data_IF_881396779615
#
_entry.id   IF_881396779615
#
_cell.length_a   1.000
_cell.length_b   1.000
_cell.length_c   1.000
_cell.angle_alpha   90.00
_cell.angle_beta   90.00
_cell.angle_gamma   90.00
#
_symmetry.space_group_name_H-M   'P 1'
#
loop_
_entity.id
_entity.type
_entity.pdbx_description
1 polymer ?
#
# COMPACT_ATOMS: atom_id res chain seq x y z
N UNK A 1 -15.85 15.20 8.15
CA UNK A 1 -16.06 13.81 8.85
C UNK A 1 -16.40 12.59 7.73
N UNK A 2 -17.76 13.03 6.62
CA UNK A 2 -18.32 11.83 5.94
C UNK A 2 -16.55 11.63 5.08
N UNK A 3 -16.24 12.76 4.63
CA UNK A 3 -15.05 12.56 3.09
C UNK A 3 -14.29 11.68 3.71
N UNK A 4 -13.58 11.56 4.70
CA UNK A 4 -12.68 10.69 5.15
C UNK A 4 -13.11 9.21 5.02
N UNK A 5 -14.66 9.04 5.58
CA UNK A 5 -15.22 7.87 5.69
C UNK A 5 -15.63 7.02 4.01
N UNK A 6 -16.14 7.99 3.27
CA UNK A 6 -15.97 7.63 1.68
C UNK A 6 -14.79 7.23 0.79
N UNK A 7 -13.91 8.55 1.37
CA UNK A 7 -12.56 7.95 0.61
C UNK A 7 -11.72 6.49 0.71
N UNK A 8 -11.63 6.54 2.20
CA UNK A 8 -10.88 5.55 2.99
C UNK A 8 -11.95 4.13 2.31
N UNK A 9 -13.53 4.28 2.69
CA UNK A 9 -14.48 3.01 2.35
C UNK A 9 -13.85 2.57 0.72
N UNK A 10 -14.21 3.87 -0.35
CA UNK A 10 -14.11 3.31 -1.73
C UNK A 10 -12.32 2.81 -2.28
N UNK A 11 -11.57 3.91 -1.74
CA UNK A 11 -9.85 3.42 -1.46
C UNK A 11 -9.70 1.87 -0.87
N UNK A 12 -10.52 1.39 0.11
CA UNK A 12 -10.29 0.08 0.70
C UNK A 12 -10.99 -1.00 -0.14
N UNK A 13 -12.53 -0.85 -0.36
CA UNK A 13 -12.60 -1.89 -1.63
C UNK A 13 -11.64 -1.84 -2.66
N UNK A 14 -11.72 -1.04 -4.02
CA UNK A 14 -10.27 -1.53 -4.46
C UNK A 14 -9.32 -2.33 -4.47
N UNK A 15 -9.07 -1.29 -3.06
CA UNK A 15 -7.20 -1.81 -2.45
C UNK A 15 -7.37 -2.87 -2.36
N UNK A 16 -8.49 -3.54 -1.80
CA UNK A 16 -8.80 -4.94 -1.21
C UNK A 16 -9.01 -6.49 -2.13
N UNK A 17 -9.48 -5.88 -3.34
CA UNK A 17 -10.05 -6.25 -4.89
C UNK A 17 -8.31 -6.35 -5.34
N UNK A 18 -7.59 -5.37 -5.68
CA UNK A 18 -6.63 -5.54 -6.26
C UNK A 18 -5.45 -6.04 -5.67
N UNK A 19 -5.57 -5.97 -4.28
CA UNK A 19 -4.63 -6.72 -3.23
C UNK A 19 -3.28 -5.55 -3.05
N UNK A 20 -3.18 -3.76 -3.29
CA UNK A 20 -2.70 -3.12 -3.35
C UNK A 20 -2.39 -2.55 -2.26
N UNK A 21 -3.74 -2.22 -0.98
CA UNK A 21 -3.87 -1.51 0.11
C UNK A 21 -4.59 -0.38 -0.34
N UNK A 22 -5.42 -0.24 0.45
CA UNK A 22 -6.08 1.28 0.19
C UNK A 22 -5.32 2.59 0.57
N UNK A 23 -3.78 2.07 0.78
CA UNK A 23 -3.60 3.81 1.34
C UNK A 23 -2.71 4.28 0.04
N UNK A 24 -2.57 3.63 -1.42
CA UNK A 24 -2.15 4.28 -2.95
C UNK A 24 -3.49 5.16 -2.83
N UNK A 25 -4.40 4.94 -2.72
CA UNK A 25 -5.36 5.73 -3.72
C UNK A 25 -5.96 6.85 -2.25
N UNK A 26 -6.06 6.48 -0.73
CA UNK A 26 -6.19 7.23 -0.02
C UNK A 26 -5.28 8.27 0.47
N UNK A 27 -3.67 8.15 0.01
CA UNK A 27 -3.12 9.60 0.66
C UNK A 27 -2.89 10.11 -0.81
N UNK A 28 -2.74 9.77 -1.99
CA UNK A 28 -3.08 11.19 -3.20
C UNK A 28 -4.42 11.94 -2.96
N UNK A 29 -5.34 11.36 -2.69
CA UNK A 29 -7.02 11.72 -2.54
C UNK A 29 -7.23 12.82 -1.41
N UNK A 30 -6.45 12.55 -0.13
CA UNK A 30 -6.37 13.23 0.97
C UNK A 30 -5.63 14.33 0.89
N UNK A 31 -4.22 14.32 -0.03
CA UNK A 31 -3.60 15.18 -0.09
C UNK A 31 -4.50 16.34 -1.19
N UNK A 32 -4.54 15.75 -2.08
CA UNK A 32 -5.23 16.54 -3.08
C UNK A 32 -6.55 17.89 -2.38
N UNK A 33 -7.33 16.75 -1.57
CA UNK A 33 -7.92 17.49 -0.88
C UNK A 33 -7.28 18.97 0.31
N UNK A 34 -6.27 18.66 0.30
CA UNK A 34 -5.54 19.62 1.41
C UNK A 34 -6.17 19.56 2.77
N UNK A 35 -7.07 18.36 3.65
CA UNK A 35 -7.61 18.31 4.79
C UNK A 35 -6.76 18.08 5.90
N UNK A 36 -5.60 17.66 5.64
CA UNK A 36 -4.11 17.26 6.51
C UNK A 36 -3.12 17.63 6.58
N UNK A 37 -2.30 17.19 7.03
CA UNK A 37 -1.16 17.67 6.69
C UNK A 37 -0.29 16.02 6.38
N UNK A 38 0.44 16.20 5.11
CA UNK A 38 1.78 15.16 4.76
C UNK A 38 1.57 13.86 5.96
N UNK A 39 2.50 14.09 7.11
CA UNK A 39 2.62 13.30 8.07
C UNK A 39 1.15 12.94 8.49
N UNK A 40 0.31 13.06 8.74
CA UNK A 40 -1.24 12.65 9.80
C UNK A 40 -1.92 12.14 8.62
N UNK A 41 -1.84 12.52 7.19
CA UNK A 41 -2.73 11.59 5.88
C UNK A 41 -1.82 10.16 5.49
N UNK A 42 -0.41 9.92 5.71
CA UNK A 42 0.27 8.94 6.05
C UNK A 42 0.48 8.00 7.40
N UNK A 43 0.14 8.80 8.57
CA UNK A 43 -0.58 7.77 9.73
C UNK A 43 -1.88 7.11 9.70
N UNK A 44 -2.91 8.14 9.81
CA UNK A 44 -4.39 7.99 9.07
C UNK A 44 -4.50 6.71 8.33
N UNK A 45 -3.75 6.95 6.94
CA UNK A 45 -4.00 5.67 6.20
C UNK A 45 -2.90 4.52 6.05
N UNK A 46 -2.09 4.54 6.92
CA UNK A 46 -1.72 3.21 7.56
C UNK A 46 -2.06 2.94 8.45
N UNK A 47 -2.74 3.19 9.40
CA UNK A 47 -3.78 2.71 10.08
C UNK A 47 -4.76 1.98 9.45
N UNK A 48 -5.36 2.96 8.42
CA UNK A 48 -6.72 2.28 7.83
C UNK A 48 -6.20 0.99 7.12
N UNK A 49 -5.05 0.89 6.42
CA UNK A 49 -4.67 -0.16 5.41
C UNK A 49 -4.12 -1.10 6.42
N UNK A 50 -3.57 -1.11 7.55
CA UNK A 50 -3.55 -1.98 8.42
C UNK A 50 -4.70 -3.17 8.94
N UNK A 51 -6.01 -2.02 9.20
CA UNK A 51 -7.29 -2.77 9.46
C UNK A 51 -7.40 -3.68 8.68
N UNK A 52 -7.77 -2.72 7.18
CA UNK A 52 -8.38 -3.69 6.48
C UNK A 52 -7.31 -4.57 5.67
N UNK A 53 -6.36 -4.85 5.67
CA UNK A 53 -5.25 -5.87 5.87
C UNK A 53 -5.41 -7.34 7.05
N UNK A 54 -5.24 -6.88 8.24
CA UNK A 54 -5.80 -7.68 9.52
C UNK A 54 -6.89 -8.60 8.91
N UNK A 55 -8.36 -7.53 9.02
CA UNK A 55 -9.80 -8.47 8.46
C UNK A 55 -9.28 -9.35 6.93
N UNK A 56 -8.64 -9.04 5.82
CA UNK A 56 -8.80 -9.43 4.90
C UNK A 56 -7.92 -10.48 4.96
N UNK A 57 -6.75 -10.52 5.50
CA UNK A 57 -5.38 -12.07 5.61
C UNK A 57 -6.24 -12.97 7.00
N UNK A 58 -6.95 -12.16 7.60
CA UNK A 58 -7.29 -13.16 8.90
C UNK A 58 -8.47 -13.98 8.61
N UNK A 59 -9.15 -13.51 7.52
CA UNK A 59 -10.69 -13.65 6.89
C UNK A 59 -9.77 -15.26 6.08
N UNK A 60 -9.17 -14.53 5.23
CA UNK A 60 -8.36 -15.44 4.61
C UNK A 60 -7.83 -17.14 5.06
N UNK A 61 -7.32 -16.67 6.29
CA UNK A 61 -6.50 -17.64 7.20
C UNK A 61 -7.78 -18.33 7.97
N UNK A 62 -8.86 -18.12 8.21
CA UNK A 62 -10.38 -18.34 8.80
C UNK A 62 -10.65 -19.14 7.88
N UNK A 63 -10.76 -18.66 6.54
CA UNK A 63 -11.53 -19.87 5.19
C UNK A 63 -10.51 -20.85 5.03
N UNK A 64 -9.55 -21.16 5.22
CA UNK A 64 -8.78 -22.14 4.88
C UNK A 64 -8.06 -21.64 3.77
N UNK A 65 -7.66 -20.57 3.67
CA UNK A 65 -7.45 -20.46 1.18
C UNK A 65 -6.34 -20.40 1.26
N UNK A 66 -5.71 -21.40 0.86
CA UNK A 66 -4.33 -22.04 0.32
C UNK A 66 -3.85 -20.84 -1.00
N UNK A 67 -4.05 -19.65 -0.84
CA UNK A 67 -3.66 -18.89 -1.66
C UNK A 67 -2.51 -17.90 -1.01
N UNK A 68 -2.48 -17.88 0.04
CA UNK A 68 -0.86 -17.12 0.58
C UNK A 68 -0.34 -18.74 0.64
N UNK A 69 1.68 -18.37 0.14
CA UNK A 69 2.27 -19.23 0.52
C UNK A 69 3.25 -19.30 1.73
N UNK A 70 2.90 -19.85 2.35
CA UNK A 70 3.24 -19.33 3.54
C UNK A 70 5.10 -19.71 3.28
N UNK A 71 5.27 -20.69 2.48
CA UNK A 71 7.00 -21.03 2.14
C UNK A 71 7.53 -19.86 1.34
N UNK A 72 7.01 -18.98 0.86
CA UNK A 72 7.34 -17.78 0.21
C UNK A 72 7.15 -16.52 1.35
N UNK A 73 5.71 -16.20 1.20
CA UNK A 73 5.08 -15.25 1.78
C UNK A 73 5.47 -15.22 3.70
N UNK A 74 6.13 -15.85 4.16
CA UNK A 74 6.90 -15.68 5.60
C UNK A 74 7.87 -14.83 4.99
N UNK A 75 9.23 -15.49 4.30
CA UNK A 75 10.53 -14.61 4.64
C UNK A 75 10.11 -13.12 3.77
N UNK A 76 9.31 -13.21 2.72
CA UNK A 76 8.62 -12.12 2.30
C UNK A 76 8.23 -10.98 3.55
N UNK A 77 7.02 -11.41 4.49
CA UNK A 77 6.70 -10.59 5.20
C UNK A 77 7.73 -10.19 6.44
N UNK A 78 8.49 -10.89 7.14
CA UNK A 78 9.94 -10.90 7.65
C UNK A 78 10.35 -9.54 7.36
N UNK A 79 11.25 -9.74 5.79
CA UNK A 79 11.55 -8.94 5.37
C UNK A 79 11.08 -7.60 5.29
N UNK A 80 9.99 -7.56 5.21
CA UNK A 80 9.03 -5.94 4.65
C UNK A 80 8.80 -5.80 6.38
N UNK A 81 8.99 -6.28 7.14
CA UNK A 81 8.80 -6.06 8.73
C UNK A 81 9.71 -5.17 8.92
N UNK A 82 10.63 -6.08 8.51
CA UNK A 82 12.21 -4.76 8.69
C UNK A 82 12.88 -3.71 7.63
N UNK A 83 11.63 -3.95 6.60
CA UNK A 83 11.82 -2.76 5.63
C UNK A 83 10.50 -1.63 5.73
N UNK A 84 10.08 -2.18 6.56
CA UNK A 84 8.89 -1.02 7.11
C UNK A 84 9.33 -0.03 8.35
N UNK A 85 10.50 -0.79 9.17
CA UNK A 85 11.03 -0.21 10.27
C UNK A 85 11.90 0.95 9.58
N UNK A 86 12.67 0.01 8.56
CA UNK A 86 13.79 1.11 7.73
C UNK A 86 13.14 2.55 7.15
N UNK A 87 12.16 2.11 6.22
CA UNK A 87 11.22 3.10 5.60
C UNK A 87 10.58 3.93 6.61
N UNK A 88 10.14 3.74 7.67
CA UNK A 88 9.65 4.78 8.61
C UNK A 88 10.83 5.71 9.41
N UNK A 89 11.91 5.14 9.88
CA UNK A 89 13.15 5.80 9.97
C UNK A 89 13.24 7.15 8.64
N UNK A 90 13.82 6.23 7.26
CA UNK A 90 14.23 6.66 6.24
C UNK A 90 13.38 8.22 5.87
N UNK A 91 11.51 8.05 6.17
CA UNK A 91 10.82 9.16 6.26
C UNK A 91 11.13 10.09 7.13
N UNK A 92 11.16 10.06 8.55
CA UNK A 92 11.35 10.61 9.38
C UNK A 92 12.61 11.58 9.25
N UNK A 93 13.67 10.77 8.94
CA UNK A 93 15.08 11.18 8.31
C UNK A 93 15.31 12.15 6.97
N UNK A 94 14.24 12.35 5.95
CA UNK A 94 14.11 12.71 4.71
C UNK A 94 13.28 14.06 5.78
N UNK A 95 12.16 13.74 6.59
CA UNK A 95 11.26 14.98 6.68
C UNK A 95 12.58 16.19 7.71
N UNK A 96 13.24 15.34 8.20
CA UNK A 96 14.11 16.43 9.19
C UNK A 96 15.30 16.98 8.07
N UNK A 97 15.57 16.66 7.26
CA UNK A 97 15.76 17.53 6.26
C UNK A 97 15.36 18.70 5.91
N UNK A 98 14.02 18.87 5.03
CA UNK A 98 13.36 19.81 5.04
C UNK A 98 12.20 20.90 5.85
N UNK A 99 12.61 22.10 5.66
CA UNK A 99 12.15 22.58 6.43
C UNK A 99 10.85 23.09 6.43
N UNK A 100 10.19 22.93 5.41
CA UNK A 100 8.96 22.60 5.01
C UNK A 100 8.16 21.59 4.56
N UNK A 101 7.04 21.08 5.43
CA UNK A 101 6.15 19.78 5.13
C UNK A 101 5.98 19.54 3.43
N UNK A 102 5.74 20.33 2.89
CA UNK A 102 5.80 20.40 1.30
C UNK A 102 6.41 19.87 0.68
N UNK A 103 7.42 20.02 1.15
CA UNK A 103 8.88 19.49 0.09
C UNK A 103 8.64 18.21 0.23
N UNK A 104 8.70 17.33 1.66
CA UNK A 104 8.05 16.26 1.59
C UNK A 104 7.05 15.51 1.08
N UNK A 105 6.02 16.58 0.78
CA UNK A 105 5.04 15.87 0.14
C UNK A 105 5.50 15.94 -1.31
N UNK A 106 5.80 16.28 -1.94
CA UNK A 106 6.44 16.57 -3.55
C UNK A 106 7.28 15.35 -3.48
N UNK A 107 8.15 15.02 -2.79
CA UNK A 107 9.22 13.95 -2.94
C UNK A 107 8.33 12.50 -2.93
N UNK A 108 7.60 12.46 -1.99
CA UNK A 108 6.62 10.98 -1.88
C UNK A 108 5.89 11.41 -3.28
N UNK A 109 4.98 11.97 -3.80
CA UNK A 109 3.96 12.47 -5.10
C UNK A 109 5.17 12.01 -6.16
N UNK A 110 6.13 12.49 -6.32
CA UNK A 110 6.99 11.36 -7.97
C UNK A 110 7.19 10.98 -7.54
N UNK A 111 7.99 10.07 -6.34
CA UNK A 111 8.59 8.51 -5.95
C UNK A 111 6.93 7.72 -6.63
N UNK A 112 5.82 8.09 -5.93
CA UNK A 112 4.73 7.27 -5.86
C UNK A 112 4.91 7.60 -7.81
N UNK A 113 4.54 8.26 -7.95
CA UNK A 113 4.16 8.84 -9.74
C UNK A 113 5.33 7.82 -10.13
N UNK A 114 6.37 7.57 -10.28
CA UNK A 114 7.56 7.02 -10.85
C UNK A 114 7.04 5.44 -10.74
N UNK A 115 7.07 4.86 -9.56
CA UNK A 115 6.64 3.52 -9.14
C UNK A 115 5.51 3.01 -9.84
N UNK A 116 4.41 3.81 -9.92
CA UNK A 116 3.20 3.48 -10.46
C UNK A 116 3.10 3.88 -11.95
N UNK A 117 3.69 4.38 -12.75
CA UNK A 117 4.45 4.50 -13.83
C UNK A 117 5.28 2.78 -14.54
N UNK A 118 6.16 2.88 -13.56
CA UNK A 118 6.88 1.61 -13.74
C UNK A 118 5.88 0.12 -13.78
N UNK A 119 5.26 0.41 -12.39
CA UNK A 119 3.86 -0.93 -12.54
C UNK A 119 2.94 -0.86 -13.60
N UNK A 120 2.44 0.56 -14.15
CA UNK A 120 1.86 0.28 -15.18
C UNK A 120 2.37 -0.37 -16.71
N UNK A 121 3.06 0.38 -16.54
CA UNK A 121 4.02 -0.27 -18.04
C UNK A 121 4.42 -1.57 -18.14
N UNK A 122 5.01 -2.52 -16.56
CA UNK A 122 5.20 -3.70 -16.35
C UNK A 122 3.64 -4.52 -16.45
N UNK A 123 2.66 -4.02 -16.15
CA UNK A 123 1.15 -4.72 -15.92
C UNK A 123 0.60 -4.82 -17.17
N UNK A 124 1.14 -3.88 -18.10
CA UNK A 124 0.35 -3.95 -19.36
C UNK A 124 0.74 -4.94 -20.07
N UNK A 125 2.29 -5.32 -19.82
CA UNK A 125 3.39 -6.02 -21.08
C UNK A 125 3.49 -7.43 -20.05
N UNK A 126 3.12 -7.06 -19.49
CA UNK A 126 3.40 -8.74 -18.27
C UNK A 126 2.98 -9.57 -18.83
N UNK A 127 2.71 -10.56 -20.07
CA UNK A 127 2.08 -11.41 -20.60
C UNK A 127 3.71 -11.82 -21.82
N UNK A 128 4.27 -10.85 -22.16
CA UNK A 128 5.45 -10.69 -22.71
C UNK A 128 7.08 -10.95 -22.07
N UNK A 129 6.63 -10.65 -20.74
CA UNK A 129 7.92 -10.36 -19.49
C UNK A 129 8.24 -12.07 -19.19
N UNK A 130 9.56 -12.59 -19.07
CA UNK A 130 9.55 -13.89 -18.49
C UNK A 130 9.74 -13.59 -16.88
N UNK A 131 8.94 -14.00 -16.36
CA UNK A 131 9.12 -14.29 -14.93
C UNK A 131 9.86 -15.10 -14.31
N UNK A 132 10.30 -14.80 -12.96
CA UNK A 132 11.20 -15.78 -12.34
C UNK A 132 10.24 -16.83 -11.39
N UNK A 133 11.35 -17.96 -10.74
CA UNK A 133 10.63 -18.50 -9.48
C UNK A 133 11.73 -18.25 -8.43
N UNK A 134 11.34 -17.50 -7.76
CA UNK A 134 12.79 -17.54 -6.96
C UNK A 134 11.85 -18.37 -5.53
N UNK A 135 13.16 -19.09 -5.28
CA UNK A 135 13.03 -20.24 -3.63
C UNK A 135 13.71 -19.66 -2.58
N UNK A 136 14.58 -19.17 -3.02
CA UNK A 136 15.57 -19.09 -1.85
C UNK A 136 14.93 -17.79 -0.97
N UNK A 137 14.92 -18.25 0.48
CA UNK A 137 14.56 -17.40 1.12
C UNK A 137 15.36 -16.26 1.86
N UNK A 138 16.41 -16.50 1.48
CA UNK A 138 17.37 -14.89 1.90
C UNK A 138 16.80 -14.08 0.31
N UNK A 139 16.46 -14.17 -0.42
CA UNK A 139 16.20 -13.49 -1.39
C UNK A 139 14.90 -13.36 -1.57
N UNK A 140 13.55 -13.71 -1.24
CA UNK A 140 12.51 -13.71 -0.92
C UNK A 140 12.40 -12.40 0.45
N UNK A 141 13.63 -12.91 1.43
CA UNK A 141 13.87 -11.81 2.57
C UNK A 141 14.15 -10.73 2.04
N UNK A 142 14.97 -10.32 1.36
CA UNK A 142 15.94 -9.43 0.87
C UNK A 142 14.44 -8.42 -0.66
N UNK A 143 13.92 -9.32 -0.79
CA UNK A 143 13.03 -8.69 -1.84
C UNK A 143 11.79 -7.67 -0.96
N UNK A 144 11.32 -8.28 0.04
CA UNK A 144 10.45 -8.21 1.32
C UNK A 144 10.93 -6.83 1.94
N UNK A 145 11.95 -7.04 2.43
CA UNK A 145 13.04 -5.23 2.99
C UNK A 145 12.47 -4.41 2.13
N UNK A 146 12.90 -4.49 0.84
CA UNK A 146 12.88 -3.68 -0.02
C UNK A 146 11.37 -2.96 -0.12
N UNK A 147 10.03 -4.32 -0.51
CA UNK A 147 9.17 -3.64 -0.43
C UNK A 147 8.28 -2.97 0.68
N UNK A 148 9.08 -3.26 1.80
CA UNK A 148 8.30 -2.91 2.80
C UNK A 148 9.40 -1.39 3.30
N UNK A 149 10.90 -1.61 3.15
CA UNK A 149 11.10 0.19 2.95
C UNK A 149 10.20 1.02 1.96
N UNK A 150 10.36 0.57 1.26
CA UNK A 150 9.45 2.10 -0.01
C UNK A 150 7.66 1.95 0.00
N UNK A 151 6.82 1.19 0.65
CA UNK A 151 5.94 1.51 1.39
C UNK A 151 5.75 2.34 2.78
N UNK A 152 6.43 1.91 3.46
CA UNK A 152 6.18 2.93 4.80
C UNK A 152 6.73 4.10 4.31
N UNK A 153 8.33 4.41 3.29
CA UNK A 153 8.74 5.48 2.98
C UNK A 153 7.56 6.35 2.26
N UNK A 154 6.66 5.68 1.18
CA UNK A 154 5.69 6.22 0.46
C UNK A 154 4.55 6.88 1.52
N UNK A 155 4.26 5.88 2.68
CA UNK A 155 3.28 6.32 3.66
C UNK A 155 2.13 5.49 3.14
N UNK A 156 2.22 4.69 2.18
CA UNK A 156 0.88 4.18 1.67
C UNK A 156 -0.11 2.63 1.57
N UNK A 157 1.17 2.02 2.52
CA UNK A 157 0.76 1.40 3.49
C UNK A 157 0.79 -0.21 2.30
N UNK A 158 1.42 -0.21 1.38
CA UNK A 158 1.93 -1.24 0.52
C UNK A 158 1.80 -0.48 -1.26
N UNK A 159 1.75 -1.14 -1.98
CA UNK A 159 1.36 -0.26 -3.69
C UNK A 159 1.61 -1.40 -4.44
N UNK A 160 1.16 -0.69 -5.37
CA UNK A 160 1.35 -1.30 -7.25
C UNK A 160 2.50 -2.41 -7.21
N UNK A 161 3.49 -1.59 -7.00
CA UNK A 161 4.97 -2.60 -6.86
C UNK A 161 5.07 -4.12 -6.04
N UNK A 162 4.37 -4.15 -5.18
CA UNK A 162 4.52 -5.30 -4.14
C UNK A 162 3.43 -6.31 -5.76
N UNK A 163 2.85 -6.48 -5.92
CA UNK A 163 2.26 -6.79 -7.00
C UNK A 163 2.53 -7.32 -8.49
N UNK A 164 3.59 -6.47 -9.22
CA UNK A 164 4.60 -6.45 -10.23
C UNK A 164 5.76 -7.06 -9.28
N UNK A 165 6.30 -7.27 -8.54
CA UNK A 165 7.31 -7.96 -7.73
C UNK A 165 7.03 -9.46 -7.67
N UNK A 166 5.98 -10.09 -7.17
CA UNK A 166 5.11 -11.10 -6.78
C UNK A 166 4.66 -11.67 -8.22
N UNK A 167 4.55 -10.89 -9.14
CA UNK A 167 4.04 -11.44 -10.60
C UNK A 167 5.70 -12.01 -10.97
N UNK A 168 7.06 -11.22 -11.19
CA UNK A 168 8.00 -10.81 -11.87
C UNK A 168 9.04 -12.11 -11.38
N UNK A 169 8.90 -12.33 -9.70
CA UNK A 169 10.07 -12.91 -9.11
C UNK A 169 9.24 -14.23 -8.53
N UNK A 170 7.74 -14.34 -8.62
CA UNK A 170 7.19 -15.82 -7.89
C UNK A 170 6.34 -15.98 -8.62
N UNK A 171 6.10 -15.64 -10.51
CA UNK A 171 5.42 -16.08 -11.45
C UNK A 171 3.44 -16.34 -10.40
N UNK A 172 3.20 -14.91 -9.64
CA UNK A 172 2.24 -15.49 -8.83
C UNK A 172 1.11 -14.82 -10.30
N UNK A 173 -0.22 -15.93 -10.28
CA UNK A 173 -1.45 -15.08 -10.74
C UNK A 173 -2.17 -14.36 -10.07
N UNK A 174 -2.64 -13.18 -10.82
CA UNK A 174 -3.52 -12.03 -10.39
C UNK A 174 -3.97 -11.93 -8.37
N UNK A 175 -4.74 -12.91 -8.19
CA UNK A 175 -5.62 -13.10 -7.09
C UNK A 175 -4.67 -13.63 -5.96
N UNK A 176 -4.00 -14.51 -6.50
CA UNK A 176 -2.66 -15.04 -5.31
C UNK A 176 -1.79 -14.04 -5.35
N UNK A 177 -0.62 -13.40 -6.26
CA UNK A 177 -0.45 -11.90 -5.90
C UNK A 177 -0.92 -11.06 -4.88
N UNK A 178 -2.34 -11.01 -5.23
CA UNK A 178 -3.02 -9.77 -4.42
C UNK A 178 -2.90 -10.52 -3.17
N UNK A 179 -3.61 -11.88 -2.87
CA UNK A 179 -3.35 -12.07 -1.45
C UNK A 179 -2.36 -12.27 -0.49
N UNK A 180 -1.08 -12.39 -1.20
CA UNK A 180 0.45 -12.77 -0.82
C UNK A 180 1.35 -10.64 -0.45
N UNK A 181 0.57 -9.63 -1.39
CA UNK A 181 0.55 -8.81 -1.19
C UNK A 181 -0.03 -8.38 -0.29
N UNK A 182 -1.16 -8.32 -0.24
CA UNK A 182 -2.03 -8.47 1.59
C UNK A 182 -1.25 -8.37 2.69
N UNK A 183 -0.44 -9.37 2.97
CA UNK A 183 -0.26 -10.81 3.85
C UNK A 183 1.51 -9.80 3.97
N UNK A 184 2.19 -9.45 3.22
CA UNK A 184 3.28 -8.49 3.20
C UNK A 184 2.79 -7.35 3.49
N UNK A 185 1.85 -6.54 3.64
CA UNK A 185 1.20 -5.22 3.81
C UNK A 185 1.05 -5.32 5.34
N UNK A 186 0.28 -6.39 5.71
CA UNK A 186 0.08 -6.06 7.13
C UNK A 186 1.20 -6.32 7.92
N UNK A 187 2.31 -7.13 7.73
CA UNK A 187 3.56 -6.97 8.41
C UNK A 187 4.35 -5.72 8.47
N UNK A 188 4.52 -5.32 7.66
CA UNK A 188 5.29 -3.92 6.83
C UNK A 188 4.44 -2.63 7.51
N UNK A 189 2.90 -2.58 7.74
CA UNK A 189 2.46 -1.50 8.14
C UNK A 189 2.36 -1.61 9.75
N UNK A 190 2.00 -3.26 10.30
CA UNK A 190 2.55 -3.43 11.85
C UNK A 190 3.54 -2.78 12.24
N UNK A 191 4.88 -3.23 11.73
CA UNK A 191 6.11 -3.04 11.84
C UNK A 191 6.25 -1.27 12.05
N UNK A 192 5.77 -0.89 10.84
CA UNK A 192 6.01 0.84 10.78
C UNK A 192 5.25 1.65 11.90
N UNK A 193 3.93 1.21 11.92
CA UNK A 193 2.91 1.82 12.95
C UNK A 193 3.61 1.94 14.32
N UNK A 194 4.17 0.74 14.43
CA UNK A 194 4.88 0.22 15.91
C UNK A 194 6.08 1.28 15.90
N UNK A 195 7.03 1.32 14.99
CA UNK A 195 7.89 1.90 14.80
C UNK A 195 7.87 3.23 15.28
N UNK A 196 6.38 4.08 14.73
CA UNK A 196 6.10 5.34 14.90
C UNK A 196 5.47 5.43 16.23
N UNK A 197 5.22 4.83 17.32
CA UNK A 197 4.37 4.48 18.53
C UNK A 197 5.24 4.35 19.52
N UNK A 198 6.89 3.96 18.95
CA UNK A 198 7.74 3.92 19.63
C UNK A 198 8.60 4.80 20.23
N UNK A 199 8.62 5.56 18.67
CA UNK A 199 9.36 6.52 18.41
C UNK A 199 8.58 8.18 19.30
N UNK A 200 7.63 8.05 19.80
CA UNK A 200 6.83 8.60 20.09
C UNK A 200 6.23 9.99 18.66
N UNK A 201 6.85 9.87 17.83
CA UNK A 201 6.35 10.38 16.36
C UNK A 201 5.12 10.54 15.81
N UNK A 202 4.13 10.23 16.58
CA UNK A 202 2.74 10.16 16.07
C UNK A 202 2.24 11.88 15.78
N UNK A 203 1.62 12.15 14.66
CA UNK A 203 1.52 13.21 14.84
C UNK A 203 0.21 13.72 15.19
N UNK A 204 -0.30 14.96 15.29
CA UNK A 204 -1.54 15.09 15.90
C UNK A 204 -2.39 14.97 14.99
N UNK A 205 -3.26 14.19 15.27
CA UNK A 205 -4.45 13.88 14.25
C UNK A 205 -5.80 13.93 15.77
N UNK A 206 -7.30 13.99 14.65
CA UNK A 206 -8.66 13.15 15.67
C UNK A 206 -9.06 11.97 15.45
N UNK A 207 -9.43 11.71 16.74
CA UNK A 207 -9.74 10.01 16.95
C UNK A 207 -10.80 9.68 16.12
N UNK A 208 -11.67 10.97 16.21
CA UNK A 208 -12.78 10.55 15.58
C UNK A 208 -12.65 10.26 13.67
N UNK A 209 -11.77 11.10 13.32
CA UNK A 209 -11.30 10.52 11.77
C UNK A 209 -10.71 9.30 11.66
N UNK A 210 -9.64 8.94 12.47
CA UNK A 210 -9.12 7.71 12.50
C UNK A 210 -10.12 6.34 12.63
N UNK A 211 -11.38 6.96 13.59
CA UNK A 211 -12.43 5.30 13.78
C UNK A 211 -13.08 5.37 12.81
N UNK A 212 -13.28 6.43 12.01
CA UNK A 212 -14.28 6.24 10.69
C UNK A 212 -13.91 6.14 9.73
N UNK A 213 -11.96 6.35 9.60
CA UNK A 213 -11.34 5.65 8.48
C UNK A 213 -11.17 4.63 8.95
N UNK A 214 -10.55 3.89 9.57
CA UNK A 214 -10.41 2.44 10.57
C UNK A 214 -12.24 1.73 9.87
N UNK A 215 -13.18 2.23 10.30
CA UNK A 215 -14.45 1.68 9.69
C UNK A 215 -14.65 1.85 8.36
N UNK A 216 -14.03 2.33 7.45
CA UNK A 216 -14.05 2.52 6.05
C UNK A 216 -13.44 1.21 5.42
N UNK A 217 -12.06 1.38 6.58
CA UNK A 217 -11.13 0.41 5.97
C UNK A 217 -11.84 -1.08 6.14
N UNK A 218 -11.81 -1.07 7.07
CA UNK A 218 -12.60 -2.59 7.39
C UNK A 218 -14.01 -2.93 6.43
N UNK A 219 -14.85 -1.95 6.48
CA UNK A 219 -16.06 -2.04 5.48
C UNK A 219 -15.85 -2.14 3.64
N UNK A 220 -14.68 -1.43 3.53
CA UNK A 220 -13.80 -1.86 2.19
C UNK A 220 -13.26 -3.10 2.43
N UNK A 221 -12.60 -3.95 3.11
CA UNK A 221 -12.19 -4.81 3.27
C UNK A 221 -12.92 -6.31 2.79
N UNK A 222 -14.11 -6.05 3.77
CA UNK A 222 -15.28 -6.89 3.47
C UNK A 222 -15.98 -6.82 2.31
N UNK A 223 -16.13 -5.60 1.47
CA UNK A 223 -16.93 -5.96 0.25
C UNK A 223 -16.13 -6.28 -0.91
N UNK A 224 -14.21 -5.24 -0.71
CA UNK A 224 -13.92 -5.91 -1.23
C UNK A 224 -13.32 -7.26 -1.64
N UNK A 225 -13.04 -7.89 -0.54
CA UNK A 225 -13.17 -9.19 -0.35
C UNK A 225 -13.74 -10.03 -1.42
N UNK A 226 -15.13 -9.87 -1.34
CA UNK A 226 -16.54 -10.54 -1.89
C UNK A 226 -16.67 -10.15 -2.57
N UNK A 227 -16.24 -9.00 -3.89
CA UNK A 227 -15.91 -8.91 -4.86
C UNK A 227 -14.91 -9.42 -5.53
N UNK A 228 -13.47 -9.38 -5.27
CA UNK A 228 -12.45 -9.86 -5.87
C UNK A 228 -13.02 -11.51 -5.76
N UNK A 229 -13.81 -12.14 -4.80
CA UNK A 229 -14.27 -13.68 -5.17
C UNK A 229 -15.02 -13.81 -6.45
N UNK A 230 -15.57 -12.81 -6.80
CA UNK A 230 -16.92 -13.20 -7.74
C UNK A 230 -16.23 -12.65 -9.33
N UNK A 231 -14.83 -11.42 -9.57
CA UNK A 231 -13.94 -10.91 -10.17
C UNK A 231 -13.23 -12.44 -11.02
N UNK A 232 -13.25 -12.37 -11.91
CA UNK A 232 -11.71 -13.59 -13.07
C UNK A 232 -10.55 -12.40 -12.72
N UNK A 233 -9.52 -12.60 -13.03
CA UNK A 233 -8.14 -12.48 -12.85
C UNK A 233 -7.71 -11.37 -14.33
N UNK A 234 -8.58 -11.34 -15.34
CA UNK A 234 -8.64 -10.30 -15.87
C UNK A 234 -9.56 -9.15 -15.88
N UNK A 235 -10.90 -9.30 -15.16
CA UNK A 235 -11.50 -8.27 -14.61
C UNK A 235 -10.41 -7.43 -13.65
N UNK A 236 -9.78 -8.16 -12.47
CA UNK A 236 -8.98 -7.44 -11.54
C UNK A 236 -7.72 -7.05 -12.30
N UNK A 237 -6.98 -7.30 -13.42
CA UNK A 237 -6.10 -6.20 -13.93
C UNK A 237 -6.77 -5.36 -14.56
N UNK A 238 -7.95 -5.39 -15.41
CA UNK A 238 -8.68 -4.38 -15.64
C UNK A 238 -8.79 -2.88 -14.70
N UNK A 239 -9.47 -3.50 -13.43
CA UNK A 239 -9.32 -2.62 -12.53
C UNK A 239 -8.27 -1.99 -11.97
N UNK A 240 -7.19 -2.67 -12.21
CA UNK A 240 -5.49 -2.31 -11.36
C UNK A 240 -5.11 -1.20 -12.51
N UNK A 241 -5.15 -1.74 -13.81
CA UNK A 241 -4.72 -0.41 -15.00
C UNK A 241 -5.62 0.76 -14.50
N UNK A 242 -6.81 0.51 -14.51
CA UNK A 242 -7.38 1.86 -14.79
C UNK A 242 -7.30 3.27 -13.32
N UNK A 243 -6.93 2.00 -12.33
CA UNK A 243 -6.52 2.62 -11.41
C UNK A 243 -5.14 3.00 -11.12
N UNK A 244 -4.65 2.35 -11.90
CA UNK A 244 -2.80 2.77 -11.60
C UNK A 244 -3.12 4.62 -12.66
N UNK A 245 -3.83 4.62 -14.08
CA UNK A 245 -4.01 5.44 -14.64
C UNK A 245 -4.49 7.33 -13.73
N UNK A 246 -5.70 6.60 -12.98
CA UNK A 246 -5.80 7.64 -12.22
C UNK A 246 -4.79 7.93 -11.12
N UNK A 247 -3.95 7.52 -10.51
CA UNK A 247 -3.00 7.56 -9.09
C UNK A 247 -2.05 8.29 -9.94
N UNK A 248 -1.53 7.89 -11.16
CA UNK A 248 -0.69 8.81 -11.48
C UNK A 248 -0.81 10.11 -12.16
N UNK A 249 -2.24 10.17 -12.68
CA UNK A 249 -2.75 11.59 -12.78
C UNK A 249 -2.72 12.50 -11.14
N UNK A 250 -3.37 11.73 -9.77
CA UNK A 250 -3.58 12.73 -8.98
C UNK A 250 -2.01 12.88 -8.37
N UNK A 251 -1.22 11.65 -8.93
CA UNK A 251 0.48 11.77 -7.93
C UNK A 251 1.16 13.15 -8.46
N UNK A 252 1.03 13.30 -10.14
CA UNK A 252 1.50 14.16 -10.69
C UNK A 252 1.10 15.75 -10.04
N UNK A 253 -0.65 15.73 -10.46
CA UNK A 253 -1.22 16.89 -9.98
C UNK A 253 -0.37 17.17 -8.04
N UNK A 254 -0.53 16.66 -7.38
CA UNK A 254 0.13 16.74 -6.17
C UNK A 254 1.21 17.34 -6.15
N UNK A 255 2.19 16.60 -7.55
CA UNK A 255 3.33 16.64 -7.16
C UNK A 255 3.75 18.39 -8.09
N UNK A 256 2.91 18.84 -9.03
CA UNK A 256 3.31 20.16 -9.38
C UNK A 256 2.78 20.99 -8.23
N UNK A 257 1.76 20.80 -7.48
CA UNK A 257 0.68 21.95 -6.68
C UNK A 257 1.88 21.85 -5.07
N UNK A 258 2.28 20.80 -5.08
CA UNK A 258 3.64 20.86 -3.97
C UNK A 258 4.62 21.90 -4.20
N UNK A 259 4.89 22.15 -5.40
CA UNK A 259 6.43 22.70 -5.78
C UNK A 259 5.82 23.84 -6.28
N UNK A 260 4.81 24.64 -6.32
CA UNK A 260 4.51 26.07 -6.16
C UNK A 260 3.90 26.32 -5.34
N UNK A 261 3.88 25.87 -3.73
CA UNK A 261 3.56 26.49 -2.68
C UNK A 261 4.88 26.60 -1.81
#
# INVERSE_FOLDING_TARGET
MPVFFLVSLCASIVGAVCGIGGGVIIKPVLDLLNLETVSTISFLSGCTVLSMSCYSVGRAMIAGEKRVSLATGTPLAIGAAAGGLLGSRLFSAVKAMFAEPNKVGSVQAVCLAAVTVGTLLYTVNKDRIRTRRVENKAACAAIGLALGCMSSFLGIGGGPINLVVLYFFFSMETKTAAANSLYIILFSQLASLASTLASGSVPPFRPAVLALMVAGGIGGGVIGRSLNKRMDDRAVDKLFIALMAVIIGISIFNSVRYASL
#
